data_IF_180251605389
#
_entry.id   IF_180251605389
#
_cell.length_a   1.000
_cell.length_b   1.000
_cell.length_c   1.000
_cell.angle_alpha   90.00
_cell.angle_beta   90.00
_cell.angle_gamma   90.00
#
_symmetry.space_group_name_H-M   'P 1'
#
loop_
_entity.id
_entity.type
_entity.pdbx_description
1 polymer ?
#
# COMPACT_ATOMS: atom_id res chain seq x y z
N UNK A 1 0.63 19.78 -2.34
CA UNK A 1 0.72 18.29 -2.22
C UNK A 1 -1.10 17.74 -2.33
N UNK A 2 -1.60 17.18 -3.87
CA UNK A 2 -2.61 16.44 -3.83
C UNK A 2 -2.96 15.11 -2.84
N UNK A 3 -3.35 15.24 -1.57
CA UNK A 3 -3.78 13.82 -0.88
C UNK A 3 -4.02 12.63 -1.60
N UNK A 4 -3.99 11.84 -2.13
CA UNK A 4 -4.19 10.92 -2.59
C UNK A 4 -4.46 10.10 -1.35
N UNK A 5 -5.51 8.55 -1.92
CA UNK A 5 -5.91 7.84 -1.19
C UNK A 5 -5.87 6.44 -2.25
N UNK A 6 -5.63 5.31 -2.41
CA UNK A 6 -5.11 3.66 -2.55
C UNK A 6 -5.83 3.00 -1.93
N UNK A 7 -6.20 2.29 -2.50
CA UNK A 7 -7.01 1.14 -2.18
C UNK A 7 -6.27 0.06 -3.18
N UNK A 8 -5.49 -0.75 -2.35
CA UNK A 8 -4.42 -1.72 -2.54
C UNK A 8 -4.70 -3.34 -1.93
N UNK A 9 -5.33 -4.06 -2.85
CA UNK A 9 -5.26 -5.25 -2.72
C UNK A 9 -4.28 -6.24 -2.69
N UNK A 10 -4.26 -6.84 -1.58
CA UNK A 10 -3.05 -7.79 -1.14
C UNK A 10 -3.11 -9.51 -1.77
N UNK A 11 -1.44 -9.55 -1.98
CA UNK A 11 -1.32 -11.17 -1.52
C UNK A 11 -1.04 -11.22 -0.10
N UNK A 12 -1.72 -12.25 0.67
CA UNK A 12 -1.53 -11.94 2.02
C UNK A 12 -0.10 -12.93 2.49
N UNK A 13 0.32 -13.70 1.93
CA UNK A 13 2.29 -14.53 1.92
C UNK A 13 3.33 -13.31 1.26
N UNK A 14 3.06 -12.31 0.41
CA UNK A 14 3.80 -11.19 0.37
C UNK A 14 3.57 -9.93 1.03
N UNK A 15 2.93 -9.46 1.63
CA UNK A 15 2.28 -9.12 2.55
C UNK A 15 2.90 -8.59 3.89
N UNK A 16 2.87 -10.22 4.39
CA UNK A 16 3.66 -10.45 5.57
C UNK A 16 4.56 -10.38 5.33
N UNK A 17 5.59 -10.92 4.33
CA UNK A 17 7.00 -10.88 4.40
C UNK A 17 7.38 -9.08 4.32
N UNK A 18 6.93 -8.51 3.89
CA UNK A 18 7.52 -6.85 3.07
C UNK A 18 7.14 -5.80 3.30
N UNK A 19 5.41 -5.82 4.06
CA UNK A 19 4.79 -4.75 5.08
C UNK A 19 4.19 -4.84 6.36
N UNK A 20 3.69 -6.26 6.39
CA UNK A 20 3.70 -6.51 8.19
C UNK A 20 4.46 -6.21 8.56
N UNK A 21 5.56 -6.99 8.43
CA UNK A 21 7.21 -6.34 8.87
C UNK A 21 7.95 -6.06 8.25
N UNK A 22 9.04 -5.15 8.68
CA UNK A 22 9.64 -4.50 8.10
C UNK A 22 10.93 -5.02 7.07
N UNK A 23 11.24 -5.47 6.02
CA UNK A 23 12.85 -6.18 5.53
C UNK A 23 13.96 -5.40 6.46
N UNK A 24 14.80 -6.20 6.74
CA UNK A 24 16.13 -5.50 6.96
C UNK A 24 17.03 -5.43 5.96
N UNK A 25 17.58 -4.57 5.64
CA UNK A 25 18.45 -4.25 4.38
C UNK A 25 20.13 -3.92 4.41
N UNK A 26 20.14 -4.35 6.09
CA UNK A 26 21.65 -4.16 6.20
C UNK A 26 22.61 -5.31 5.58
N UNK A 27 21.83 -6.74 5.62
CA UNK A 27 22.11 -7.45 5.07
C UNK A 27 22.47 -7.71 3.45
N UNK A 28 22.27 -6.39 2.70
CA UNK A 28 21.97 -6.47 1.21
C UNK A 28 22.41 -4.82 0.57
N UNK A 29 24.55 -5.42 0.85
CA UNK A 29 25.17 -3.71 0.17
C UNK A 29 25.09 -3.63 -1.06
N UNK A 30 24.63 -4.18 -2.00
CA UNK A 30 23.78 -4.11 -3.53
C UNK A 30 22.70 -3.51 -4.12
N UNK A 31 21.96 -2.99 -2.53
CA UNK A 31 20.52 -2.31 -2.89
C UNK A 31 20.74 -1.54 -3.68
N UNK A 32 19.69 -1.27 -4.31
CA UNK A 32 19.60 0.16 -5.54
C UNK A 32 19.06 0.75 -4.79
N UNK A 33 19.44 2.30 -5.59
CA UNK A 33 20.06 3.83 -4.99
C UNK A 33 18.74 4.21 -3.63
N UNK A 34 17.40 4.30 -4.34
CA UNK A 34 16.02 4.02 -3.76
C UNK A 34 16.22 3.56 -2.38
N UNK A 35 17.20 2.87 -2.03
CA UNK A 35 16.91 1.82 -0.77
C UNK A 35 18.60 1.89 -0.31
N UNK A 36 19.46 3.04 -0.75
CA UNK A 36 20.97 2.57 -0.71
C UNK A 36 21.15 3.29 1.06
N UNK A 37 20.49 4.02 1.59
CA UNK A 37 20.58 4.68 2.97
C UNK A 37 19.72 4.15 3.76
N UNK A 38 19.10 3.55 3.41
CA UNK A 38 17.82 2.51 4.38
C UNK A 38 18.23 1.19 5.21
N UNK A 39 18.44 1.35 6.67
CA UNK A 39 18.67 0.19 7.22
C UNK A 39 17.32 -0.66 6.85
N UNK A 40 16.24 -0.72 7.28
CA UNK A 40 15.50 -1.14 7.55
C UNK A 40 14.16 -0.29 6.45
N UNK A 41 13.03 -1.54 5.98
CA UNK A 41 12.06 -0.51 5.26
C UNK A 41 11.09 -1.53 5.19
N UNK A 42 9.65 -1.14 4.63
CA UNK A 42 8.50 -1.96 4.14
C UNK A 42 8.46 -1.87 2.73
N UNK A 43 7.94 -2.73 1.98
CA UNK A 43 8.29 -2.77 0.27
C UNK A 43 6.95 -3.43 0.13
N UNK A 44 6.18 -2.79 -1.01
CA UNK A 44 5.43 -3.04 -2.22
C UNK A 44 5.54 -3.44 -3.50
N UNK A 45 4.70 -4.08 -4.27
CA UNK A 45 4.65 -3.51 -5.80
C UNK A 45 3.76 -3.84 -6.21
N UNK A 46 3.66 -3.32 -7.82
CA UNK A 46 2.35 -2.99 -8.62
C UNK A 46 2.97 -4.32 -9.79
N UNK A 47 1.89 -5.19 -9.87
CA UNK A 47 2.40 -6.09 -11.43
C UNK A 47 2.38 -5.34 -12.28
N UNK A 48 3.20 -5.30 -13.11
CA UNK A 48 3.31 -5.19 -14.44
C UNK A 48 2.30 -4.89 -15.60
N UNK A 49 2.07 -6.57 -15.24
CA UNK A 49 1.48 -6.53 -16.54
C UNK A 49 -0.73 -6.37 -16.16
N UNK A 50 -0.61 -5.45 -15.00
CA UNK A 50 -2.03 -5.14 -14.55
C UNK A 50 -2.68 -4.36 -15.24
N UNK A 51 -2.20 -3.60 -15.84
CA UNK A 51 -2.53 -2.35 -16.44
C UNK A 51 -2.88 -1.26 -15.27
N UNK A 52 -1.99 -1.23 -14.42
CA UNK A 52 -1.99 -0.09 -13.10
C UNK A 52 -0.55 0.69 -13.18
N UNK A 53 -0.13 0.72 -14.71
CA UNK A 53 1.02 1.46 -14.23
C UNK A 53 0.71 2.86 -14.40
N UNK A 54 -0.22 3.20 -14.69
CA UNK A 54 -0.59 4.80 -15.11
C UNK A 54 -1.62 5.01 -13.51
N UNK A 55 -1.79 4.07 -12.27
CA UNK A 55 -2.05 4.61 -11.20
C UNK A 55 -0.74 4.55 -10.32
N UNK A 56 0.59 3.42 -10.75
CA UNK A 56 1.18 3.64 -9.82
C UNK A 56 2.28 5.03 -9.95
N UNK A 57 2.32 5.51 -11.23
CA UNK A 57 2.49 6.67 -11.81
C UNK A 57 2.07 7.90 -11.15
N UNK A 58 1.08 7.73 -10.74
CA UNK A 58 0.23 8.83 -9.80
C UNK A 58 0.97 9.14 -8.37
N UNK A 59 1.21 7.94 -7.69
CA UNK A 59 1.97 7.63 -6.37
C UNK A 59 2.86 8.93 -5.99
N UNK A 60 2.60 9.67 -4.90
CA UNK A 60 3.64 10.89 -4.36
C UNK A 60 3.39 10.26 -2.97
N UNK A 61 4.95 10.93 -2.48
CA UNK A 61 5.27 10.71 -1.03
C UNK A 61 3.97 11.36 -0.17
N UNK A 62 3.86 10.90 0.83
CA UNK A 62 2.88 10.87 1.53
C UNK A 62 1.49 10.40 1.45
N UNK A 63 0.83 9.91 0.08
CA UNK A 63 -0.24 9.48 0.06
C UNK A 63 -0.44 8.13 0.85
N UNK A 64 -2.08 7.77 0.99
CA UNK A 64 -2.53 7.21 2.10
C UNK A 64 -2.66 5.89 1.26
N UNK A 65 -1.99 5.04 1.97
CA UNK A 65 -2.74 3.22 1.45
C UNK A 65 -3.21 2.81 2.55
N UNK A 66 -4.55 2.17 1.89
CA UNK A 66 -5.06 0.87 2.25
C UNK A 66 -5.34 -0.18 2.10
N UNK A 67 -4.56 -1.04 2.58
CA UNK A 67 -4.57 -2.60 2.12
C UNK A 67 -5.58 -3.59 2.76
N UNK A 68 -6.05 -4.29 2.00
CA UNK A 68 -7.10 -5.31 2.01
C UNK A 68 -6.80 -6.64 1.91
N UNK A 69 -7.42 -7.43 2.12
CA UNK A 69 -7.93 -9.09 1.14
C UNK A 69 -8.88 -8.97 2.14
N UNK A 70 -9.52 -10.04 0.90
CA UNK A 70 -10.82 -10.83 1.00
C UNK A 70 -12.02 -9.35 1.43
N UNK A 71 -12.54 -8.98 2.46
CA UNK A 71 -13.46 -8.45 3.08
C UNK A 71 -13.00 -7.75 3.86
N UNK A 72 -12.02 -7.49 4.34
CA UNK A 72 -11.57 -6.78 5.41
C UNK A 72 -10.06 -5.51 5.05
N UNK A 73 -10.20 -4.34 5.33
CA UNK A 73 -9.04 -3.94 5.54
C UNK A 73 -7.55 -4.34 6.49
N UNK A 74 -6.55 -4.39 6.50
CA UNK A 74 -5.86 -4.94 7.35
C UNK A 74 -4.58 -3.73 7.78
N UNK A 75 -4.04 -3.03 6.60
CA UNK A 75 -3.38 -1.99 6.95
C UNK A 75 -3.48 -0.77 6.43
N UNK A 76 -3.35 0.19 7.44
CA UNK A 76 -2.38 1.75 6.57
C UNK A 76 -1.50 1.94 6.40
N UNK A 77 -0.91 3.03 5.55
CA UNK A 77 0.30 3.41 5.53
C UNK A 77 0.20 4.37 4.79
N UNK A 78 1.45 4.83 4.60
CA UNK A 78 2.19 6.38 3.48
C UNK A 78 2.82 5.68 2.33
N UNK A 79 3.48 6.02 1.02
CA UNK A 79 4.24 5.99 0.28
C UNK A 79 5.27 6.50 0.87
N UNK A 80 6.40 6.06 1.00
CA UNK A 80 7.82 6.49 0.85
C UNK A 80 8.03 7.47 -0.03
N UNK A 81 8.37 6.30 -1.14
CA UNK A 81 8.79 6.81 -2.52
C UNK A 81 8.69 5.91 -3.43
N UNK A 82 8.33 6.07 -4.57
CA UNK A 82 7.85 5.03 -5.50
C UNK A 82 8.69 5.23 -6.46
N UNK A 83 9.31 3.91 -7.02
CA UNK A 83 10.37 4.16 -8.34
C UNK A 83 10.12 2.70 -9.06
N UNK A 84 11.43 2.89 -9.89
CA UNK A 84 11.81 1.87 -11.17
C UNK A 84 12.59 0.98 -10.75
N UNK A 85 12.20 -0.39 -10.37
CA UNK A 85 13.90 -1.56 -10.26
C UNK A 85 13.43 -1.94 -11.44
N UNK A 86 14.05 -1.47 -12.23
CA UNK A 86 14.59 -2.19 -13.59
C UNK A 86 15.05 -3.15 -14.00
N UNK A 87 15.94 -3.84 -12.64
CA UNK A 87 16.82 -4.95 -12.43
C UNK A 87 16.08 -5.91 -12.20
N UNK A 88 15.05 -5.64 -11.10
CA UNK A 88 13.80 -6.82 -10.61
C UNK A 88 15.12 -7.12 -9.31
N UNK A 89 15.47 -6.23 -8.91
CA UNK A 89 16.21 -6.96 -7.50
C UNK A 89 15.34 -6.82 -6.49
N UNK A 90 14.10 -5.73 -5.82
CA UNK A 90 13.28 -6.19 -4.77
C UNK A 90 12.39 -7.25 -5.05
N UNK A 91 12.01 -7.25 -6.16
CA UNK A 91 10.92 -8.57 -6.14
C UNK A 91 11.84 -10.03 -6.40
N UNK A 92 12.91 -10.16 -6.90
CA UNK A 92 13.84 -10.85 -6.96
C UNK A 92 14.42 -11.58 -5.62
N UNK A 93 14.59 -10.51 -4.94
CA UNK A 93 14.80 -10.56 -3.27
C UNK A 93 13.98 -11.23 -2.38
N UNK A 94 12.93 -9.97 -2.39
CA UNK A 94 11.91 -10.22 -1.17
C UNK A 94 10.68 -10.92 -1.68
N UNK A 95 10.18 -11.48 -2.88
CA UNK A 95 8.95 -12.14 -3.31
C UNK A 95 9.37 -13.00 -4.30
N UNK A 96 8.70 -13.98 -3.63
CA UNK A 96 8.61 -15.64 -4.92
C UNK A 96 7.61 -15.48 -6.23
N UNK A 97 8.28 -15.40 -7.62
CA UNK A 97 6.86 -15.57 -8.84
C UNK A 97 6.46 -13.94 -8.83
N UNK A 98 6.76 -13.50 -8.14
CA UNK A 98 6.04 -12.12 -8.55
C UNK A 98 7.46 -11.34 -9.30
N UNK A 99 7.47 -11.28 -10.33
CA UNK A 99 8.40 -10.16 -11.54
C UNK A 99 7.68 -8.79 -11.57
N UNK A 100 8.31 -8.05 -10.47
CA UNK A 100 7.96 -6.45 -11.21
C UNK A 100 8.63 -5.30 -10.88
N UNK A 101 8.74 -4.28 -11.88
CA UNK A 101 9.69 -3.35 -11.76
C UNK A 101 9.04 -1.96 -11.25
N UNK A 102 7.80 -1.99 -10.48
CA UNK A 102 6.90 -0.81 -10.08
C UNK A 102 6.75 -1.22 -8.73
N UNK A 103 8.07 -0.52 -7.64
CA UNK A 103 8.23 -0.71 -6.43
C UNK A 103 7.96 0.56 -5.57
N UNK A 104 7.22 0.47 -4.34
CA UNK A 104 7.52 1.92 -3.63
C UNK A 104 7.24 1.50 -2.27
N UNK A 105 8.09 1.79 -1.52
CA UNK A 105 8.01 2.20 0.13
C UNK A 105 7.16 2.47 0.99
N UNK A 106 7.03 1.37 2.34
CA UNK A 106 5.86 2.18 3.06
C UNK A 106 5.72 2.69 4.35
N UNK A 107 5.79 3.70 4.25
CA UNK A 107 5.88 4.84 5.84
C UNK A 107 4.93 4.37 6.93
N UNK A 108 4.78 5.11 7.49
CA UNK A 108 3.57 5.54 8.68
C UNK A 108 2.53 4.05 8.96
N UNK A 109 3.26 2.73 9.03
CA UNK A 109 2.81 1.58 8.68
C UNK A 109 1.71 1.38 9.96
N UNK A 110 0.17 1.37 9.96
CA UNK A 110 -0.65 1.30 11.01
C UNK A 110 -1.31 -0.35 10.83
N UNK A 111 -1.57 -1.26 11.84
CA UNK A 111 -1.91 -2.13 11.46
C UNK A 111 -3.54 -2.06 11.62
N UNK A 112 -4.84 -2.42 11.21
CA UNK A 112 -6.53 -2.41 11.18
C UNK A 112 -7.01 -3.52 10.98
N UNK A 113 -8.39 -3.37 11.44
CA UNK A 113 -9.22 -4.20 11.21
C UNK A 113 -10.87 -3.47 10.86
N UNK A 114 -10.51 -3.15 10.04
CA UNK A 114 -12.03 -2.55 9.40
C UNK A 114 -12.68 -3.34 8.07
N UNK A 115 -13.90 -3.64 8.10
CA UNK A 115 -14.33 -4.04 7.17
C UNK A 115 -14.74 -3.38 5.95
N UNK A 116 -14.23 -4.10 4.77
CA UNK A 116 -14.59 -3.62 3.90
C UNK A 116 -15.62 -2.88 2.97
N UNK A 117 -16.64 -3.29 3.60
CA UNK A 117 -17.77 -2.59 3.32
C UNK A 117 -17.98 -1.07 4.16
N UNK A 118 -17.13 -0.74 5.35
CA UNK A 118 -17.53 -0.11 5.99
C UNK A 118 -16.64 1.15 5.37
N UNK A 119 -15.32 0.96 4.49
CA UNK A 119 -14.38 1.59 4.08
C UNK A 119 -14.92 2.08 2.85
N UNK A 120 -15.78 1.17 2.16
CA UNK A 120 -16.51 1.62 0.76
C UNK A 120 -17.44 2.91 1.42
N UNK A 121 -17.85 2.43 2.28
CA UNK A 121 -18.82 3.88 2.82
C UNK A 121 -18.14 5.27 2.69
N UNK A 122 -17.33 5.38 2.99
CA UNK A 122 -16.29 6.48 3.62
C UNK A 122 -16.07 6.92 2.36
N UNK A 123 -15.77 6.49 1.10
CA UNK A 123 -15.44 6.83 -0.20
C UNK A 123 -17.01 6.79 -0.79
N UNK A 124 -17.72 6.68 -0.47
CA UNK A 124 -19.29 6.69 -1.06
C UNK A 124 -19.41 5.22 -2.46
N UNK A 125 -18.65 4.50 -2.26
CA UNK A 125 -19.11 2.79 -3.47
C UNK A 125 -19.73 2.42 -2.17
N UNK A 126 -20.62 1.39 -3.06
CA UNK A 126 -21.37 0.37 -2.76
C UNK A 126 -20.61 -0.61 -2.15
N UNK A 127 -21.28 -1.17 -0.70
CA UNK A 127 -21.42 -1.76 0.04
C UNK A 127 -20.46 -3.24 -0.33
N UNK A 128 -21.08 -3.35 -1.65
CA UNK A 128 -20.71 -5.35 -2.21
C UNK A 128 -19.59 -4.88 -3.59
N UNK A 129 -19.11 -3.56 -3.49
CA UNK A 129 -17.71 -3.27 -4.41
C UNK A 129 -16.84 -3.99 -3.96
N UNK A 130 -15.82 -4.35 -5.06
CA UNK A 130 -14.28 -4.79 -4.90
C UNK A 130 -13.16 -4.22 -5.69
N UNK A 131 -12.69 -3.08 -5.01
CA UNK A 131 -11.99 -2.73 -5.92
C UNK A 131 -10.92 -3.11 -6.44
N UNK A 132 -10.24 -3.09 -7.31
CA UNK A 132 -8.74 -3.37 -7.45
C UNK A 132 -8.05 -2.51 -7.40
N UNK A 133 -6.34 -2.59 -7.15
CA UNK A 133 -5.74 -1.63 -6.86
C UNK A 133 -5.81 -0.18 -8.02
N UNK A 134 -6.33 0.70 -6.85
CA UNK A 134 -6.58 1.80 -7.45
C UNK A 134 -6.78 3.35 -6.84
N UNK A 135 -6.36 4.33 -7.30
CA UNK A 135 -6.83 5.93 -6.84
C UNK A 135 -7.81 5.86 -6.42
N UNK A 136 -8.50 6.35 -5.54
CA UNK A 136 -9.81 7.13 -5.52
C UNK A 136 -10.03 8.06 -5.97
N UNK A 137 -10.77 8.67 -6.48
CA UNK A 137 -10.87 10.39 -7.29
C UNK A 137 -10.98 11.20 -6.32
N UNK A 138 -10.55 12.02 -6.75
CA UNK A 138 -10.75 13.46 -5.61
C UNK A 138 -11.86 13.71 -5.16
N UNK A 139 -12.54 13.69 -6.30
CA UNK A 139 -14.63 14.08 -5.60
C UNK A 139 -15.02 13.00 -4.12
N UNK A 140 -14.13 11.67 -4.30
CA UNK A 140 -14.98 10.73 -3.07
C UNK A 140 -13.92 10.85 -1.76
N UNK A 141 -12.71 11.73 -1.80
CA UNK A 141 -11.75 11.92 -0.81
C UNK A 141 -12.44 13.39 -0.04
N UNK A 142 -13.53 13.42 0.77
CA UNK A 142 -14.04 14.49 1.31
C UNK A 142 -13.77 14.75 2.67
N UNK A 143 -12.93 14.31 3.12
CA UNK A 143 -12.31 13.98 4.50
C UNK A 143 -10.57 14.25 4.13
N UNK A 144 -10.09 15.20 5.27
CA UNK A 144 -8.52 14.50 5.06
C UNK A 144 -7.93 13.08 5.98
N UNK A 145 -6.76 12.97 4.96
CA UNK A 145 -6.29 11.56 5.68
C UNK A 145 -6.24 11.24 7.17
N UNK A 146 -5.65 11.82 7.98
CA UNK A 146 -5.76 11.25 9.22
C UNK A 146 -7.11 11.51 9.76
N UNK A 147 -8.59 11.70 9.30
CA UNK A 147 -9.78 11.67 9.70
C UNK A 147 -9.81 10.52 9.06
N UNK A 148 -9.43 10.17 8.19
CA UNK A 148 -9.77 8.53 6.71
C UNK A 148 -9.24 7.31 8.03
N UNK A 149 -7.78 7.73 8.27
CA UNK A 149 -6.89 6.98 9.11
C UNK A 149 -7.45 6.66 10.38
N UNK A 150 -8.46 7.67 11.50
CA UNK A 150 -8.76 8.00 12.54
C UNK A 150 -10.13 7.04 12.55
N UNK A 151 -10.78 7.11 11.27
CA UNK A 151 -11.83 6.53 11.01
C UNK A 151 -11.57 4.61 11.00
N UNK A 152 -10.66 4.45 10.44
CA UNK A 152 -10.41 3.09 10.28
C UNK A 152 -9.36 2.98 11.59
N UNK A 153 -9.00 3.31 12.41
CA UNK A 153 -8.80 2.79 13.57
C UNK A 153 -9.83 2.41 15.05
N UNK A 154 -10.87 3.29 14.50
CA UNK A 154 -12.46 3.23 15.42
C UNK A 154 -12.78 1.85 15.06
N UNK A 155 -13.10 1.72 13.55
CA UNK A 155 -13.13 0.32 13.28
C UNK A 155 -12.79 -0.61 13.84
N UNK A 156 -11.30 -0.98 14.09
CA UNK A 156 -10.19 -1.47 14.93
C UNK A 156 -10.34 -1.79 16.06
N UNK A 157 -10.33 -0.59 16.52
CA UNK A 157 -11.06 -0.81 18.27
C UNK A 157 -12.47 -1.67 18.68
N UNK A 158 -13.59 -1.53 17.63
CA UNK A 158 -14.56 -1.88 17.82
C UNK A 158 -14.89 -3.07 17.32
N UNK A 159 -13.69 -3.99 16.40
CA UNK A 159 -13.73 -5.02 16.46
C UNK A 159 -12.73 -6.58 16.60
N UNK A 160 -11.97 -5.49 17.65
CA UNK A 160 -11.29 -6.51 18.53
C UNK A 160 -11.91 -6.67 19.66
#
# INVERSE_FOLDING_TARGET
MSENVFLVPIDPENFDRTVRSPVDLTDYPDRPEPLADLDETRLWAVDDDSGNGSTFEKMASGDLLLFYADDEYVATGRVGEAFADEDRWVSGTFWTAFPTTRVYTVTDFGAVAAPKRAVNRIFDYSSSYTPGFMRVADSRVTADLSSIESALEHYTKRNA
#
